data_IF_372146294699
#
_entry.id   IF_372146294699
#
_cell.length_a   1.000
_cell.length_b   1.000
_cell.length_c   1.000
_cell.angle_alpha   90.00
_cell.angle_beta   90.00
_cell.angle_gamma   90.00
#
_symmetry.space_group_name_H-M   'P 1'
#
loop_
_entity.id
_entity.type
_entity.pdbx_description
1 polymer ?
#
# COMPACT_ATOMS: atom_id res chain seq x y z
N UNK A 1 8.27 5.99 38.34
CA UNK A 1 7.11 6.17 37.52
C UNK A 1 7.15 5.13 36.26
N UNK A 2 6.13 4.16 36.13
CA UNK A 2 6.15 3.47 34.42
C UNK A 2 5.72 4.68 33.33
N UNK A 3 6.67 4.65 32.54
CA UNK A 3 6.34 4.99 31.34
C UNK A 3 5.26 4.82 30.22
N UNK A 4 4.64 5.66 29.96
CA UNK A 4 3.55 5.02 28.72
C UNK A 4 3.89 5.30 27.25
N UNK A 5 3.29 4.58 26.47
CA UNK A 5 3.31 4.95 25.02
C UNK A 5 2.25 4.59 24.47
N UNK A 6 2.07 5.96 23.56
CA UNK A 6 0.71 6.12 22.57
C UNK A 6 1.04 6.37 21.30
N UNK A 7 1.24 5.14 20.58
CA UNK A 7 1.66 5.39 19.02
C UNK A 7 0.93 4.33 18.10
N UNK A 8 0.55 4.98 16.94
CA UNK A 8 -0.41 4.50 16.01
C UNK A 8 0.28 4.01 15.03
N UNK A 9 0.62 3.14 14.27
CA UNK A 9 1.14 2.56 12.78
C UNK A 9 0.16 2.35 12.08
N UNK A 10 -0.08 3.10 10.98
CA UNK A 10 -1.05 2.74 9.80
C UNK A 10 -0.82 2.76 8.35
N UNK A 11 -0.85 1.54 7.63
CA UNK A 11 -0.63 1.71 6.31
C UNK A 11 -1.78 1.18 5.61
N UNK A 12 -2.66 2.22 4.50
CA UNK A 12 -3.69 2.41 4.01
C UNK A 12 -3.79 3.08 2.77
N UNK A 13 -4.77 3.69 2.38
CA UNK A 13 -5.34 3.92 1.01
C UNK A 13 -5.77 5.67 1.58
N UNK A 14 -5.72 6.53 1.01
CA UNK A 14 -6.65 8.07 0.91
C UNK A 14 -7.85 7.89 0.72
N UNK A 15 -8.74 7.88 1.49
CA UNK A 15 -10.00 8.10 0.61
C UNK A 15 -10.53 9.24 0.30
N UNK A 16 -10.16 10.38 0.44
CA UNK A 16 -10.32 11.69 -0.43
C UNK A 16 -8.59 12.90 -0.17
N UNK A 17 -9.32 13.58 -1.21
CA UNK A 17 -7.85 14.77 -1.41
C UNK A 17 -7.66 15.15 0.36
N UNK A 18 -6.08 15.73 0.59
CA UNK A 18 -5.78 15.91 1.75
C UNK A 18 -6.64 17.57 2.00
N UNK A 19 -7.40 18.05 3.40
CA UNK A 19 -7.99 19.26 3.11
C UNK A 19 -6.85 20.11 4.46
N UNK A 20 -6.48 21.13 4.15
CA UNK A 20 -5.86 22.05 5.00
C UNK A 20 -7.00 23.15 5.39
N UNK A 21 -6.77 23.37 6.92
CA UNK A 21 -7.42 24.64 7.45
C UNK A 21 -6.45 25.44 8.15
N UNK A 22 -6.44 26.57 8.02
CA UNK A 22 -5.54 27.54 8.93
C UNK A 22 -6.56 27.50 10.43
N UNK A 23 -5.55 27.87 11.83
CA UNK A 23 -5.07 27.52 12.99
C UNK A 23 -5.53 29.11 13.50
N UNK A 24 -6.40 29.38 13.85
CA UNK A 24 -6.21 30.94 14.56
C UNK A 24 -5.06 31.33 15.25
N UNK A 25 -4.03 30.07 15.76
CA UNK A 25 -2.68 30.78 15.91
C UNK A 25 -1.56 31.02 15.11
N UNK A 26 -2.13 31.12 13.82
CA UNK A 26 -1.22 30.69 12.28
C UNK A 26 -0.99 30.30 11.78
N UNK A 27 -1.14 28.98 12.42
CA UNK A 27 -0.27 27.10 12.30
C UNK A 27 -1.50 27.03 11.42
N UNK A 28 -0.89 25.60 10.32
CA UNK A 28 -1.73 25.14 9.64
C UNK A 28 -1.88 23.84 9.84
N UNK A 29 -3.20 23.14 9.95
CA UNK A 29 -3.44 21.61 9.90
C UNK A 29 -4.19 20.93 8.56
N UNK A 30 -3.51 19.52 8.43
CA UNK A 30 -3.80 19.30 7.11
C UNK A 30 -4.42 18.18 7.93
N UNK A 31 -5.53 17.53 7.35
CA UNK A 31 -6.40 16.42 6.95
C UNK A 31 -7.08 15.76 6.27
N UNK A 32 -6.95 14.31 6.47
CA UNK A 32 -7.60 13.76 5.36
C UNK A 32 -7.87 12.27 6.26
N UNK A 33 -8.63 11.37 5.37
CA UNK A 33 -9.29 9.77 5.45
C UNK A 33 -8.36 8.82 4.94
N UNK A 34 -7.92 7.58 5.95
CA UNK A 34 -7.30 6.46 5.58
C UNK A 34 -8.13 5.34 5.84
N UNK A 35 -8.55 4.67 4.41
CA UNK A 35 -8.76 3.22 4.39
C UNK A 35 -7.67 1.92 4.87
N UNK A 36 -8.17 1.15 5.93
CA UNK A 36 -7.26 -0.20 6.22
C UNK A 36 -8.10 -1.24 5.95
N UNK A 37 -8.19 -2.09 4.63
CA UNK A 37 -8.65 -3.06 4.83
C UNK A 37 -8.00 -4.40 4.51
N UNK A 38 -8.87 -5.48 5.01
CA UNK A 38 -8.52 -6.59 5.77
C UNK A 38 -9.63 -7.75 4.76
N UNK A 39 -8.99 -8.95 4.24
CA UNK A 39 -9.80 -9.60 3.81
C UNK A 39 -9.48 -11.45 4.54
N UNK A 40 -10.47 -11.99 4.06
CA UNK A 40 -10.38 -13.43 4.64
C UNK A 40 -11.32 -14.55 4.05
N UNK A 41 -11.05 -15.20 3.92
CA UNK A 41 -11.83 -16.33 3.96
C UNK A 41 -12.82 -17.20 4.83
N UNK A 42 -13.85 -16.90 4.40
CA UNK A 42 -15.16 -17.40 5.68
C UNK A 42 -14.95 -18.98 5.62
N UNK A 43 -14.53 -19.50 6.53
CA UNK A 43 -14.35 -21.22 6.65
C UNK A 43 -15.82 -21.79 6.60
N UNK A 44 -16.96 -21.14 7.08
CA UNK A 44 -18.21 -21.78 6.98
C UNK A 44 -19.05 -21.60 5.68
N UNK A 45 -19.42 -20.83 4.87
CA UNK A 45 -19.57 -20.00 3.76
C UNK A 45 -18.80 -20.39 2.45
N UNK A 46 -17.54 -20.29 2.80
CA UNK A 46 -16.09 -20.41 1.65
C UNK A 46 -16.17 -18.72 0.99
N UNK A 47 -16.71 -17.96 1.49
CA UNK A 47 -16.46 -17.04 0.80
C UNK A 47 -15.85 -16.06 1.19
N UNK A 48 -15.20 -15.13 0.06
CA UNK A 48 -14.20 -14.13 0.63
C UNK A 48 -14.99 -12.72 1.46
N UNK A 49 -14.21 -12.28 2.42
CA UNK A 49 -15.23 -11.25 3.22
C UNK A 49 -14.43 -10.18 3.05
N UNK A 50 -14.47 -8.99 3.31
CA UNK A 50 -13.14 -7.61 3.17
C UNK A 50 -14.21 -6.62 4.21
N UNK A 51 -13.31 -5.97 5.11
CA UNK A 51 -13.53 -5.39 6.00
C UNK A 51 -12.72 -4.02 6.32
N UNK A 52 -12.81 -3.15 5.58
CA UNK A 52 -13.17 -1.54 5.59
C UNK A 52 -12.41 -1.03 7.28
N UNK A 53 -11.79 0.15 7.47
CA UNK A 53 -11.82 0.44 8.63
C UNK A 53 -11.26 1.85 8.47
N UNK A 54 -12.34 3.33 8.63
CA UNK A 54 -11.65 4.31 8.40
C UNK A 54 -11.01 5.14 9.23
N UNK A 55 -9.54 5.74 9.36
CA UNK A 55 -9.32 6.33 10.45
C UNK A 55 -9.03 7.69 9.69
N UNK A 56 -9.37 8.74 11.25
CA UNK A 56 -8.80 10.27 10.44
C UNK A 56 -7.14 10.71 11.11
N UNK A 57 -7.10 11.27 10.05
CA UNK A 57 -5.66 11.86 10.47
C UNK A 57 -5.41 13.29 10.18
N UNK A 58 -4.75 13.93 11.35
CA UNK A 58 -4.69 15.18 11.76
C UNK A 58 -3.01 15.42 11.84
N UNK A 59 -2.70 16.48 10.96
CA UNK A 59 -0.45 16.63 10.69
C UNK A 59 -0.74 17.98 10.94
N UNK A 60 -0.11 18.48 12.25
CA UNK A 60 0.32 19.50 12.69
C UNK A 60 1.81 19.79 12.66
N UNK A 61 2.66 18.41 11.91
CA UNK A 61 3.62 19.24 11.36
C UNK A 61 3.33 19.82 9.83
N UNK A 62 3.95 20.95 9.57
CA UNK A 62 3.85 21.84 8.54
C UNK A 62 5.03 21.17 7.53
N UNK A 63 6.20 20.38 7.57
CA UNK A 63 6.56 20.22 6.42
C UNK A 63 5.87 18.59 5.96
N UNK A 64 5.46 18.01 6.84
CA UNK A 64 4.54 17.24 6.76
C UNK A 64 3.28 17.17 6.21
N UNK A 65 2.77 18.12 6.52
CA UNK A 65 1.29 18.78 6.01
C UNK A 65 1.35 19.16 4.02
N UNK A 66 2.65 19.93 4.12
CA UNK A 66 3.17 20.69 3.10
C UNK A 66 3.08 19.37 1.62
N UNK A 67 4.03 17.95 2.39
CA UNK A 67 4.28 16.98 1.47
C UNK A 67 2.68 16.06 0.79
N UNK A 68 1.90 16.30 2.25
CA UNK A 68 0.62 15.45 1.99
C UNK A 68 -0.24 16.41 1.38
N UNK A 69 -0.10 17.76 0.97
CA UNK A 69 -1.29 18.63 0.20
C UNK A 69 -0.59 18.69 -1.20
N UNK A 70 0.80 18.52 -1.49
CA UNK A 70 1.52 18.40 -2.31
C UNK A 70 1.70 17.12 -3.46
N UNK A 71 1.43 15.95 -2.47
CA UNK A 71 2.20 14.66 -2.96
C UNK A 71 0.85 13.47 -3.11
N UNK A 72 -0.29 13.60 -2.17
CA UNK A 72 -0.95 12.89 -1.87
C UNK A 72 -2.66 13.19 -2.52
N UNK A 73 -2.93 12.08 -2.92
CA UNK A 73 -4.67 12.40 -3.61
C UNK A 73 -5.04 11.24 -3.06
N UNK A 74 -6.55 11.37 -3.38
CA UNK A 74 -7.14 10.28 -3.08
C UNK A 74 -7.18 9.04 -4.00
N UNK A 75 -6.71 7.76 -3.21
CA UNK A 75 -6.57 6.71 -3.67
C UNK A 75 -4.66 6.26 -3.27
N UNK A 76 -4.02 7.34 -3.01
CA UNK A 76 -2.78 7.26 -2.68
C UNK A 76 -2.54 6.56 -1.50
N UNK A 77 -1.29 5.27 -1.23
CA UNK A 77 -0.91 4.44 -0.17
C UNK A 77 0.18 5.37 0.35
N UNK A 78 -0.12 4.90 1.89
CA UNK A 78 0.70 5.72 2.72
C UNK A 78 0.64 5.07 3.80
N UNK A 79 2.32 5.44 4.41
CA UNK A 79 2.67 5.15 5.81
C UNK A 79 2.28 6.53 6.58
N UNK A 80 1.96 5.83 8.27
CA UNK A 80 1.56 6.74 8.62
C UNK A 80 1.91 6.75 10.12
N UNK A 81 2.81 7.42 10.93
CA UNK A 81 2.62 6.98 12.46
C UNK A 81 2.95 8.11 13.20
N UNK A 82 1.54 7.98 14.32
CA UNK A 82 0.95 9.14 14.84
C UNK A 82 0.43 8.90 16.59
N UNK A 83 0.26 9.35 17.32
CA UNK A 83 -0.52 9.51 18.73
C UNK A 83 -1.96 8.89 18.44
N UNK A 84 -2.98 8.25 18.83
CA UNK A 84 -4.02 8.17 19.12
C UNK A 84 -4.49 9.33 19.73
N UNK A 85 -5.25 10.41 19.45
CA UNK A 85 -6.22 11.19 20.12
C UNK A 85 -7.55 11.47 20.14
N UNK A 86 -8.08 12.10 21.31
CA UNK A 86 -9.69 11.92 21.18
C UNK A 86 -10.03 13.34 21.45
N UNK A 87 -10.81 13.81 20.82
CA UNK A 87 -11.29 15.49 20.95
C UNK A 87 -12.63 15.08 20.95
N UNK A 88 -13.41 15.55 22.23
CA UNK A 88 -14.60 16.41 22.40
C UNK A 88 -15.13 17.28 21.64
N UNK A 89 -16.42 17.39 21.06
CA UNK A 89 -16.84 19.01 20.73
C UNK A 89 -18.16 18.70 20.54
N UNK A 90 -18.66 19.63 20.70
CA UNK A 90 -20.19 19.90 20.45
C UNK A 90 -21.18 19.91 19.23
N UNK A 91 -21.98 18.82 18.72
CA UNK A 91 -22.53 18.96 17.23
C UNK A 91 -23.57 20.48 17.65
N UNK A 92 -24.05 20.46 16.71
CA UNK A 92 -25.46 21.61 16.34
C UNK A 92 -26.43 21.59 16.79
N UNK A 93 -26.63 20.37 16.98
CA UNK A 93 -27.46 19.60 18.19
C UNK A 93 -27.25 20.31 19.81
N UNK A 94 -26.23 20.74 20.05
CA UNK A 94 -25.63 20.87 21.25
C UNK A 94 -25.28 19.84 21.91
N UNK A 95 -25.18 18.27 21.37
CA UNK A 95 -24.95 16.73 21.80
C UNK A 95 -22.79 16.91 22.06
N UNK A 96 -23.00 16.35 23.13
CA UNK A 96 -21.18 16.11 23.05
C UNK A 96 -20.39 15.25 22.43
N UNK A 97 -20.05 15.13 21.53
CA UNK A 97 -19.19 13.76 20.76
C UNK A 97 -17.65 14.00 20.95
N UNK A 98 -17.57 12.65 20.55
CA UNK A 98 -15.99 12.29 20.47
C UNK A 98 -15.46 11.75 19.59
N UNK A 99 -14.41 12.25 18.93
CA UNK A 99 -13.94 11.88 18.00
C UNK A 99 -12.31 11.47 18.24
N UNK A 100 -12.47 9.91 17.45
CA UNK A 100 -10.86 9.71 18.31
C UNK A 100 -10.10 9.70 16.17
N UNK A 101 -9.01 10.39 16.44
CA UNK A 101 -8.12 10.71 15.37
C UNK A 101 -6.66 10.35 15.76
N UNK A 102 -6.10 10.19 14.73
CA UNK A 102 -4.54 9.67 14.71
C UNK A 102 -3.83 11.24 14.12
N UNK A 103 -3.13 11.49 15.20
CA UNK A 103 -2.65 13.05 15.44
C UNK A 103 -0.93 12.63 14.98
N UNK A 104 -0.32 13.59 13.81
CA UNK A 104 1.00 13.52 13.68
C UNK A 104 1.38 15.21 14.55
N UNK A 105 2.34 15.15 15.42
CA UNK A 105 2.54 16.50 16.26
C UNK A 105 3.75 16.81 15.61
N UNK A 106 4.06 18.07 15.96
CA UNK A 106 4.95 19.02 15.30
C UNK A 106 6.22 18.46 15.15
N UNK A 107 6.44 17.44 16.11
CA UNK A 107 7.97 17.06 15.97
C UNK A 107 7.89 15.99 16.20
N UNK A 108 6.68 15.22 16.10
CA UNK A 108 6.69 13.63 16.54
C UNK A 108 5.60 13.00 15.45
N UNK A 109 6.18 11.77 14.85
CA UNK A 109 4.90 11.25 13.61
C UNK A 109 5.68 11.26 12.20
N UNK A 110 5.55 10.29 11.43
CA UNK A 110 6.12 10.14 9.85
C UNK A 110 4.92 9.86 9.07
N UNK A 111 5.43 10.68 7.82
CA UNK A 111 4.78 10.22 6.99
C UNK A 111 5.30 9.96 5.74
N UNK A 112 5.07 8.57 4.69
CA UNK A 112 6.04 8.19 4.24
C UNK A 112 4.61 7.48 3.01
N UNK A 113 5.41 8.09 1.69
CA UNK A 113 4.59 7.69 0.38
C UNK A 113 5.00 5.86 0.17
N UNK A 114 4.20 5.24 -0.63
CA UNK A 114 4.05 4.01 -0.88
C UNK A 114 3.94 4.01 -2.21
N UNK A 115 3.24 4.92 -2.71
CA UNK A 115 3.09 4.88 -4.53
C UNK A 115 4.43 4.87 -4.95
N UNK A 116 5.01 3.73 -5.80
CA UNK A 116 5.85 4.06 -6.59
C UNK A 116 5.67 4.84 -7.50
N UNK A 117 6.60 5.70 -7.57
CA UNK A 117 6.93 7.02 -8.73
C UNK A 117 6.22 6.83 -9.97
N UNK A 118 4.87 6.16 -10.01
CA UNK A 118 4.48 6.11 -11.17
C UNK A 118 3.05 6.91 -11.68
N UNK A 119 2.65 7.68 -10.78
CA UNK A 119 1.75 8.57 -11.09
C UNK A 119 1.97 9.97 -11.61
N UNK A 120 2.64 10.20 -12.90
CA UNK A 120 2.40 10.93 -13.92
C UNK A 120 2.73 10.53 -14.48
N UNK A 121 1.38 10.55 -15.28
CA UNK A 121 0.45 10.60 -16.70
C UNK A 121 -0.72 9.86 -16.83
N UNK A 122 -1.88 10.60 -17.17
CA UNK A 122 -3.07 10.26 -17.42
C UNK A 122 -2.93 9.21 -18.48
N UNK A 123 -2.57 8.13 -18.76
CA UNK A 123 -2.77 7.37 -20.25
C UNK A 123 -4.52 6.67 -19.67
N UNK A 124 -5.23 6.48 -20.46
CA UNK A 124 -6.88 5.52 -20.43
C UNK A 124 -5.64 4.42 -21.48
N UNK A 125 -5.26 2.96 -20.57
CA UNK A 125 -5.06 2.06 -21.95
C UNK A 125 -5.75 1.39 -21.87
N UNK A 126 -6.48 1.92 -23.03
CA UNK A 126 -7.34 1.23 -23.46
C UNK A 126 -6.58 -0.76 -23.63
N UNK A 127 -7.14 -1.53 -22.96
CA UNK A 127 -6.65 -3.01 -23.32
C UNK A 127 -6.85 -3.53 -24.49
N UNK A 128 -6.71 -3.63 -25.83
CA UNK A 128 -6.87 -4.47 -26.86
C UNK A 128 -5.78 -4.92 -27.50
N UNK A 129 -4.79 -5.45 -26.56
CA UNK A 129 -3.94 -6.02 -26.62
C UNK A 129 -3.58 -7.78 -27.47
N UNK A 130 -4.03 -7.72 -28.55
CA UNK A 130 -4.04 -8.84 -29.62
C UNK A 130 -3.22 -9.29 -29.63
N UNK A 131 -3.03 -10.44 -28.80
CA UNK A 131 -2.34 -11.56 -29.01
C UNK A 131 -1.85 -12.00 -30.64
N UNK A 132 -0.89 -11.05 -31.73
CA UNK A 132 -0.57 -12.13 -32.75
C UNK A 132 0.36 -12.98 -32.57
N UNK A 133 0.20 -14.11 -33.20
CA UNK A 133 0.89 -15.47 -33.10
C UNK A 133 1.69 -15.06 -33.72
N UNK A 134 3.09 -15.00 -33.68
CA UNK A 134 3.88 -15.25 -35.14
C UNK A 134 3.59 -16.40 -35.28
N UNK A 135 3.45 -16.80 -36.88
CA UNK A 135 3.68 -17.62 -37.65
C UNK A 135 5.60 -17.62 -38.23
N UNK A 136 6.22 -19.01 -37.94
CA UNK A 136 7.53 -18.81 -38.01
C UNK A 136 7.84 -19.17 -39.52
N UNK A 137 8.14 -18.35 -40.45
CA UNK A 137 8.39 -18.42 -42.19
C UNK A 137 9.26 -19.76 -42.13
N UNK A 138 8.86 -20.31 -42.88
CA UNK A 138 9.48 -21.24 -43.97
C UNK A 138 10.55 -20.87 -44.44
N UNK A 139 11.82 -21.59 -44.23
CA UNK A 139 13.34 -21.43 -45.02
C UNK A 139 13.35 -22.67 -45.62
N UNK A 140 13.42 -22.82 -46.57
CA UNK A 140 14.30 -23.94 -47.37
C UNK A 140 15.49 -24.57 -46.55
N UNK A 141 15.75 -25.77 -46.94
CA UNK A 141 16.88 -26.40 -46.86
C UNK A 141 17.63 -25.98 -47.73
N UNK A 142 18.75 -26.41 -47.85
CA UNK A 142 19.94 -27.73 -48.44
C UNK A 142 20.73 -28.44 -47.54
N UNK A 143 20.40 -29.91 -47.69
CA UNK A 143 21.53 -30.66 -48.14
C UNK A 143 22.78 -30.92 -46.76
N UNK A 144 22.58 -32.34 -45.96
CA UNK A 144 23.57 -33.09 -45.84
C UNK A 144 25.45 -32.33 -45.49
N UNK A 145 25.81 -32.76 -44.10
CA UNK A 145 27.06 -33.57 -43.64
C UNK A 145 26.69 -34.37 -42.72
N UNK A 146 27.27 -35.56 -42.86
CA UNK A 146 27.55 -36.91 -41.71
C UNK A 146 28.44 -35.90 -40.74
N UNK A 147 28.40 -36.54 -39.68
CA UNK A 147 29.18 -36.96 -38.14
C UNK A 147 29.00 -36.69 -36.97
N UNK A 148 29.01 -37.70 -36.22
CA UNK A 148 29.74 -38.11 -34.66
C UNK A 148 28.69 -37.66 -34.03
N UNK A 149 27.54 -38.51 -33.57
CA UNK A 149 27.42 -38.49 -32.43
C UNK A 149 28.47 -38.90 -31.39
N UNK A 150 28.03 -38.29 -29.67
CA UNK A 150 29.13 -38.70 -28.52
C UNK A 150 27.49 -39.36 -28.11
N UNK A 151 27.06 -40.70 -27.35
CA UNK A 151 26.65 -40.56 -26.39
C UNK A 151 26.44 -39.94 -25.06
N UNK A 152 25.50 -39.63 -24.51
CA UNK A 152 25.95 -38.98 -22.97
C UNK A 152 24.77 -40.23 -21.76
N UNK A 153 25.64 -41.38 -21.21
CA UNK A 153 24.81 -41.37 -20.24
C UNK A 153 24.59 -40.67 -18.77
N UNK A 154 23.39 -40.89 -18.36
CA UNK A 154 23.12 -40.62 -17.18
C UNK A 154 23.44 -41.28 -16.07
N UNK A 155 24.40 -40.38 -15.25
CA UNK A 155 24.95 -41.34 -14.05
C UNK A 155 23.93 -41.26 -12.97
N UNK A 156 23.37 -42.24 -12.34
CA UNK A 156 22.90 -42.38 -11.05
C UNK A 156 23.66 -41.78 -10.12
N UNK A 157 23.39 -41.03 -9.36
CA UNK A 157 23.92 -40.65 -7.82
C UNK A 157 22.72 -39.86 -7.21
N UNK A 158 22.19 -40.49 -6.01
CA UNK A 158 21.25 -40.85 -5.13
C UNK A 158 22.11 -40.16 -3.74
N UNK A 159 21.31 -38.90 -3.49
CA UNK A 159 22.08 -37.86 -2.31
C UNK A 159 20.62 -37.40 -1.91
N UNK A 160 20.18 -38.15 -0.50
CA UNK A 160 19.02 -38.03 0.59
C UNK A 160 19.89 -36.98 1.34
N UNK A 161 18.89 -35.49 1.03
CA UNK A 161 18.86 -34.78 1.61
C UNK A 161 18.04 -33.93 2.75
N UNK A 162 18.26 -35.17 3.91
CA UNK A 162 16.96 -35.18 5.38
C UNK A 162 17.32 -33.13 5.39
N UNK A 163 16.37 -32.19 5.09
CA UNK A 163 16.29 -30.89 5.59
C UNK A 163 15.22 -30.95 6.88
N UNK A 164 15.83 -31.53 8.04
CA UNK A 164 14.93 -30.98 9.20
C UNK A 164 14.83 -29.76 9.74
N UNK A 165 13.97 -29.06 9.30
CA UNK A 165 13.67 -27.60 9.66
C UNK A 165 13.04 -27.96 11.04
N UNK A 166 14.11 -27.64 12.42
CA UNK A 166 12.94 -27.41 13.67
C UNK A 166 12.39 -26.06 13.63
N UNK A 167 11.05 -25.83 14.08
CA UNK A 167 10.33 -24.96 14.60
C UNK A 167 10.63 -24.65 16.14
#
# INVERSE_FOLDING_TARGET
MAGSVNKVILVGNLGRDPESRAMQNGGKVVSFSIATSESWNDKASGERKEKTQWHRIAIFNEKLGEIAEKYCRKGSKVYIEGALESRKFTDQSGAERETTEVVLARFRGELTLLDGRNSGAGGEASDSGGYQARQPARATAPAARSGGAPSWEPGHGGGDLDDDIPF
#
